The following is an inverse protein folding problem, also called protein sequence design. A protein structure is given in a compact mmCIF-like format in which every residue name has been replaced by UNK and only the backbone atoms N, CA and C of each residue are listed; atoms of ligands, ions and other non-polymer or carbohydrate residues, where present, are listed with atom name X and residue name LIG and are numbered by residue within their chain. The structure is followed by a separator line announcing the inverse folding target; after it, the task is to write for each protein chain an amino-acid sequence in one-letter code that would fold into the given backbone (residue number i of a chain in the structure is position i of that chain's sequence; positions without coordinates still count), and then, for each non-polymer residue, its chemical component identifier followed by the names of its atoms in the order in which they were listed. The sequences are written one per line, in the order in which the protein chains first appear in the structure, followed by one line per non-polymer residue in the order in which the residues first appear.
data_IF_794526329991
#
_entry.id   IF_794526329991
#
_cell.length_a   1.000
_cell.length_b   1.000
_cell.length_c   1.000
_cell.angle_alpha   90.00
_cell.angle_beta   90.00
_cell.angle_gamma   90.00
#
_symmetry.space_group_name_H-M   'P 1'
#
loop_
_entity.id
_entity.type
_entity.pdbx_description
1 polymer ?
#
# COMPACT_ATOMS: atom_id res chain seq x y z
N UNK A 1 1.80 -17.26 4.64
CA UNK A 1 1.85 -16.13 3.88
C UNK A 1 2.02 -16.67 2.57
N UNK A 2 1.51 -16.31 1.22
CA UNK A 2 1.58 -16.71 0.17
C UNK A 2 2.91 -16.05 -0.44
N UNK A 3 3.89 -16.33 -1.17
CA UNK A 3 4.68 -15.52 -1.90
C UNK A 3 4.02 -15.01 -3.34
N UNK A 4 4.37 -13.62 -3.31
CA UNK A 4 3.95 -12.85 -4.59
C UNK A 4 3.93 -13.79 -5.26
N UNK A 5 4.92 -14.28 -5.92
CA UNK A 5 4.98 -15.33 -6.80
C UNK A 5 3.85 -16.61 -7.15
N UNK A 6 3.00 -16.45 -6.35
CA UNK A 6 1.31 -17.26 -6.07
C UNK A 6 0.44 -16.56 -6.33
N UNK A 7 0.57 -14.99 -5.91
CA UNK A 7 -0.51 -14.48 -6.18
C UNK A 7 -0.26 -13.55 -7.95
N UNK A 8 1.24 -13.62 -8.25
CA UNK A 8 0.65 -13.37 -9.64
C UNK A 8 0.79 -14.70 -10.58
N UNK A 9 0.62 -15.79 -10.09
CA UNK A 9 -0.10 -17.10 -10.83
C UNK A 9 -1.60 -16.81 -10.62
N UNK A 10 -2.42 -16.18 -9.30
CA UNK A 10 -3.28 -15.97 -9.13
C UNK A 10 -4.58 -14.98 -10.02
N UNK A 11 -3.44 -13.58 -10.28
CA UNK A 11 -3.60 -12.69 -11.31
C UNK A 11 -3.44 -13.40 -13.02
N UNK A 12 -2.50 -14.72 -13.14
CA UNK A 12 -2.53 -15.27 -14.14
C UNK A 12 -3.96 -16.05 -14.71
N UNK A 13 -4.45 -16.35 -13.44
CA UNK A 13 -5.47 -17.27 -13.78
C UNK A 13 -6.63 -16.56 -13.79
N UNK A 14 -6.80 -15.31 -13.75
CA UNK A 14 -7.84 -14.73 -13.51
C UNK A 14 -7.96 -13.31 -14.68
N UNK A 15 -6.86 -13.19 -15.09
CA UNK A 15 -6.89 -12.51 -16.52
C UNK A 15 -6.15 -12.56 -17.71
N UNK A 16 -5.01 -13.99 -17.60
CA UNK A 16 -4.43 -14.26 -18.49
C UNK A 16 -2.76 -13.90 -18.39
N UNK A 17 -2.19 -14.09 -19.53
CA UNK A 17 -0.53 -13.33 -19.46
C UNK A 17 0.40 -14.19 -19.08
N UNK A 18 1.41 -13.95 -18.20
CA UNK A 18 2.32 -14.80 -17.48
C UNK A 18 2.75 -14.13 -16.22
N UNK A 19 3.47 -15.06 -15.01
CA UNK A 19 3.03 -14.23 -13.51
C UNK A 19 4.26 -12.80 -13.68
N UNK A 20 5.24 -12.80 -14.89
CA UNK A 20 6.12 -11.49 -14.66
C UNK A 20 5.72 -10.31 -15.39
N UNK A 21 4.39 -10.36 -15.49
CA UNK A 21 2.78 -9.25 -16.06
C UNK A 21 2.57 -8.67 -14.50
N UNK A 22 2.53 -9.40 -13.59
CA UNK A 22 1.97 -9.21 -12.25
C UNK A 22 2.98 -9.06 -10.92
N UNK A 23 3.99 -9.75 -11.44
CA UNK A 23 4.74 -10.04 -9.95
C UNK A 23 5.90 -8.58 -9.56
N UNK A 24 6.06 -7.67 -9.95
CA UNK A 24 6.02 -6.95 -9.33
C UNK A 24 4.86 -5.58 -9.60
N UNK A 25 3.61 -5.74 -8.99
CA UNK A 25 2.54 -4.98 -8.37
C UNK A 25 2.72 -6.16 -7.07
N UNK A 26 2.69 -6.96 -7.13
CA UNK A 26 2.46 -7.89 -5.60
C UNK A 26 3.44 -7.75 -4.63
N UNK A 27 4.98 -7.58 -5.32
CA UNK A 27 6.29 -7.43 -4.47
C UNK A 27 5.98 -5.68 -4.03
N UNK A 28 5.31 -4.90 -5.04
CA UNK A 28 5.14 -3.96 -4.23
C UNK A 28 3.80 -3.68 -2.78
N UNK A 29 3.16 -4.58 -2.63
CA UNK A 29 2.52 -5.04 -1.52
C UNK A 29 3.52 -5.07 -0.16
N UNK A 30 4.02 -6.35 -0.61
CA UNK A 30 4.86 -6.87 0.13
C UNK A 30 6.53 -6.74 0.45
N UNK A 31 6.38 -5.83 -0.18
CA UNK A 31 8.09 -5.11 -0.15
C UNK A 31 8.40 -4.21 1.51
N UNK A 32 7.11 -3.90 1.95
CA UNK A 32 7.06 -3.22 3.52
C UNK A 32 7.76 -4.84 4.76
N UNK A 33 7.66 -5.93 4.20
CA UNK A 33 8.20 -7.17 5.04
C UNK A 33 9.77 -6.93 5.08
N UNK A 34 10.20 -5.61 4.59
CA UNK A 34 11.87 -5.41 4.79
C UNK A 34 12.46 -4.39 5.86
N UNK A 35 10.67 -3.88 6.94
CA UNK A 35 10.65 -3.26 7.77
C UNK A 35 10.39 -4.02 8.89
N UNK A 36 9.17 -4.94 8.50
CA UNK A 36 8.52 -5.73 9.60
C UNK A 36 8.28 -7.19 8.97
N UNK A 37 9.01 -8.70 9.71
CA UNK A 37 8.53 -9.62 8.72
C UNK A 37 7.36 -10.45 9.37
N UNK A 38 6.54 -9.93 9.58
CA UNK A 38 5.21 -10.26 10.52
C UNK A 38 4.07 -9.42 9.82
N UNK A 39 2.91 -9.99 10.29
CA UNK A 39 1.47 -9.65 9.89
C UNK A 39 1.46 -8.21 9.40
N UNK A 40 2.15 -7.36 11.00
CA UNK A 40 1.51 -5.88 10.61
C UNK A 40 2.63 -5.20 10.09
N UNK A 41 3.17 -5.71 8.62
CA UNK A 41 3.90 -5.56 7.61
C UNK A 41 2.66 -4.54 6.35
N UNK A 42 1.56 -5.74 6.56
CA UNK A 42 0.24 -5.47 5.98
C UNK A 42 -0.18 -3.64 6.32
N UNK A 43 0.05 -3.43 7.45
CA UNK A 43 -0.73 -2.30 7.63
C UNK A 43 -0.14 -1.06 6.82
N UNK A 44 0.89 -0.73 6.40
CA UNK A 44 1.69 -0.13 5.59
C UNK A 44 1.02 0.00 4.02
N UNK A 45 0.40 -0.87 3.38
CA UNK A 45 -0.11 -0.95 1.63
C UNK A 45 -1.18 -1.73 1.70
N UNK A 46 -1.58 -3.09 2.82
CA UNK A 46 -2.34 -3.63 2.66
C UNK A 46 -4.17 -3.23 2.83
N UNK A 47 -4.58 -1.73 1.98
CA UNK A 47 -5.64 -1.07 3.05
C UNK A 47 -6.09 -0.40 1.43
N UNK A 48 -6.99 0.53 1.64
CA UNK A 48 -7.83 1.04 0.03
C UNK A 48 -7.05 2.01 -0.60
N UNK A 49 -6.18 2.96 0.63
CA UNK A 49 -5.05 4.34 -0.11
C UNK A 49 -3.83 3.46 -0.47
N UNK A 50 -3.36 1.90 -0.01
CA UNK A 50 -2.46 1.60 -0.49
C UNK A 50 -2.85 0.98 -2.25
N UNK A 51 -3.82 0.17 -2.28
CA UNK A 51 -4.43 -0.29 -3.43
C UNK A 51 -4.15 1.37 -4.40
N UNK A 52 -4.66 2.26 -3.98
CA UNK A 52 -4.96 3.44 -4.85
C UNK A 52 -3.55 3.89 -5.15
N UNK A 53 -2.77 3.73 -4.28
CA UNK A 53 -1.23 4.49 -4.01
C UNK A 53 -0.41 3.27 -5.33
N UNK A 54 -0.72 1.90 -5.62
CA UNK A 54 -0.51 1.50 -6.67
C UNK A 54 -0.24 1.95 -7.40
N UNK A 55 -1.24 2.71 -8.30
CA UNK A 55 -0.89 3.34 -9.71
C UNK A 55 -0.66 4.48 -9.97
N UNK A 56 -0.15 5.03 -8.74
CA UNK A 56 1.08 5.91 -8.94
C UNK A 56 2.45 5.61 -9.10
N UNK A 57 2.80 4.29 -8.81
CA UNK A 57 3.78 3.41 -9.13
C UNK A 57 3.88 2.50 -10.72
N UNK A 58 2.48 2.32 -11.31
CA UNK A 58 2.71 1.47 -12.56
C UNK A 58 1.43 1.84 -12.78
N UNK A 59 1.16 3.07 -12.98
CA UNK A 59 0.10 4.11 -13.62
C UNK A 59 -1.80 3.00 -13.68
N UNK A 60 -2.30 3.12 -14.46
CA UNK A 60 -3.89 3.27 -13.91
C UNK A 60 -4.02 1.78 -14.37
N UNK A 61 -3.46 1.61 -15.72
CA UNK A 61 -3.62 -0.20 -16.18
C UNK A 61 -2.16 -0.39 -16.45
N UNK A 62 -2.27 -1.87 -16.36
CA UNK A 62 -0.86 -2.50 -17.01
C UNK A 62 -1.28 -3.03 -18.41
N UNK A 63 -0.77 -3.57 -19.67
CA UNK A 63 -1.16 -4.26 -20.38
C UNK A 63 -0.28 -5.04 -20.46
N UNK A 64 -0.62 -6.45 -20.22
CA UNK A 64 -0.01 -7.52 -20.12
C UNK A 64 0.26 -8.09 -21.73
N UNK A 65 1.19 -9.82 -21.50
CA UNK A 65 1.97 -10.27 -22.54
C UNK A 65 1.00 -10.61 -23.49
N UNK A 66 -0.47 -10.99 -23.40
CA UNK A 66 -1.82 -11.43 -24.18
C UNK A 66 -2.09 -10.12 -24.89
N UNK A 67 -1.59 -9.12 -24.68
CA UNK A 67 -2.42 -7.79 -25.30
C UNK A 67 -3.67 -7.08 -24.18
N UNK A 68 -4.28 -8.07 -23.38
CA UNK A 68 -4.73 -7.58 -22.76
C UNK A 68 -4.71 -6.60 -21.82
N UNK A 69 -5.38 -5.49 -21.55
CA UNK A 69 -5.21 -4.32 -20.81
C UNK A 69 -6.23 -4.34 -19.24
N UNK A 70 -5.59 -4.44 -18.47
CA UNK A 70 -5.77 -4.73 -17.15
C UNK A 70 -5.88 -3.68 -16.27
N UNK A 71 -7.04 -2.75 -15.19
CA UNK A 71 -6.93 -1.95 -14.26
C UNK A 71 -5.71 -2.21 -13.46
N UNK A 72 -4.80 -1.30 -12.82
CA UNK A 72 -3.94 -1.73 -11.54
C UNK A 72 -4.91 -2.13 -10.16
N UNK A 73 -5.81 -1.03 -9.98
CA UNK A 73 -6.35 -1.44 -9.00
C UNK A 73 -6.98 -2.78 -8.66
N UNK A 74 -7.90 -3.22 -10.00
CA UNK A 74 -8.20 -4.90 -10.03
C UNK A 74 -7.39 -5.84 -8.87
N UNK A 75 -6.04 -5.91 -9.82
CA UNK A 75 -4.66 -6.58 -9.11
C UNK A 75 -4.70 -6.11 -7.64
N UNK A 76 -4.65 -5.00 -7.19
CA UNK A 76 -4.21 -4.67 -6.07
C UNK A 76 -5.31 -5.12 -4.83
N UNK A 77 -6.77 -4.68 -5.32
CA UNK A 77 -7.88 -5.45 -4.84
C UNK A 77 -7.67 -7.19 -4.71
N UNK A 78 -7.75 -7.93 -5.58
CA UNK A 78 -7.51 -8.88 -5.74
C UNK A 78 -5.93 -9.62 -4.38
N UNK A 79 -5.02 -8.56 -4.50
CA UNK A 79 -3.72 -9.30 -3.39
C UNK A 79 -4.61 -8.89 -2.33
N UNK A 80 -4.72 -7.96 -2.01
CA UNK A 80 -5.18 -7.57 -0.39
C UNK A 80 -6.21 -8.48 0.01
N UNK A 81 -7.41 -8.68 -0.61
CA UNK A 81 -8.63 -9.75 -0.83
C UNK A 81 -7.80 -11.11 -0.07
N UNK A 82 -7.26 -11.90 -1.41
CA UNK A 82 -6.38 -13.07 -1.32
C UNK A 82 -5.86 -13.15 0.30
N UNK A 83 -5.37 -11.93 0.87
CA UNK A 83 -4.28 -11.81 2.05
C UNK A 83 -5.11 -12.09 3.29
N UNK A 84 -6.39 -11.00 3.41
CA UNK A 84 -6.79 -10.54 4.22
C UNK A 84 -8.51 -10.79 4.13
N UNK A 85 -8.98 -11.39 3.42
CA UNK A 85 -10.32 -11.56 2.95
C UNK A 85 -11.33 -10.54 3.09
N UNK A 86 -10.33 -9.26 3.57
CA UNK A 86 -11.36 -7.78 2.80
C UNK A 86 -10.28 -7.10 2.50
N UNK A 87 -10.74 -5.62 2.50
CA UNK A 87 -10.45 -4.41 1.35
C UNK A 87 -10.15 -3.92 2.86
N UNK A 88 -9.29 -3.72 4.12
CA UNK A 88 -9.55 -2.67 5.49
C UNK A 88 -8.94 -1.16 5.21
N UNK A 89 -10.20 -0.29 5.68
CA UNK A 89 -9.29 1.19 5.92
C UNK A 89 -8.05 1.29 6.36
N UNK A 90 -6.95 2.38 6.07
CA UNK A 90 -5.95 2.70 7.29
C UNK A 90 -6.37 2.89 8.43
N UNK A 91 -7.93 3.13 8.68
CA UNK A 91 -8.24 3.46 10.30
C UNK A 91 -8.44 2.49 10.94
N UNK A 92 -8.63 1.37 10.23
CA UNK A 92 -8.67 -0.09 10.66
C UNK A 92 -7.36 -0.58 11.21
N UNK A 93 -5.74 0.10 11.05
CA UNK A 93 -4.91 -0.01 11.18
C UNK A 93 -4.81 0.73 12.77
N UNK A 94 -4.70 2.11 12.39
CA UNK A 94 -4.37 3.08 13.39
C UNK A 94 -5.31 2.86 14.48
N UNK A 95 -6.57 2.88 14.54
CA UNK A 95 -7.62 2.38 15.59
C UNK A 95 -6.59 1.02 16.79
N UNK A 96 -5.46 0.40 16.65
CA UNK A 96 -4.99 -0.67 17.13
C UNK A 96 -3.69 0.11 17.87
N UNK A 97 -3.15 1.25 17.23
CA UNK A 97 -2.14 1.66 18.03
C UNK A 97 -1.93 2.28 19.38
N UNK A 98 -1.35 1.94 19.70
CA UNK A 98 -1.31 2.51 21.61
C UNK A 98 -0.18 3.81 21.55
N UNK A 99 -0.81 4.70 21.81
CA UNK A 99 0.03 5.91 22.16
C UNK A 99 1.40 5.94 22.79
N UNK A 100 2.42 6.46 22.51
CA UNK A 100 3.66 6.74 23.11
C UNK A 100 3.81 7.92 23.15
N UNK A 101 4.69 8.69 24.18
CA UNK A 101 4.75 9.87 24.69
C UNK A 101 5.84 10.64 23.51
N UNK A 102 6.29 10.00 22.49
CA UNK A 102 6.97 10.72 21.41
C UNK A 102 5.96 10.69 20.19
N UNK A 103 4.83 10.25 20.11
CA UNK A 103 4.30 10.35 18.88
C UNK A 103 3.46 11.26 18.53
N UNK A 104 3.23 12.26 19.73
CA UNK A 104 2.00 13.53 19.81
C UNK A 104 3.45 14.65 20.05
N UNK A 105 4.67 14.07 20.06
CA UNK A 105 5.53 15.64 20.51
C UNK A 105 6.20 16.24 19.62
N UNK A 106 4.97 17.03 19.31
CA UNK A 106 5.49 18.08 17.82
C UNK A 106 5.56 19.44 18.71
N UNK A 107 7.01 19.95 18.18
CA UNK A 107 7.26 21.30 18.75
C UNK A 107 6.34 22.53 18.00
N UNK A 108 6.31 23.74 18.54
CA UNK A 108 5.31 24.96 17.54
C UNK A 108 6.70 25.43 16.57
N UNK A 109 7.47 24.77 15.52
CA UNK A 109 8.78 26.07 15.11
C UNK A 109 7.49 26.76 14.41
N UNK A 110 6.53 26.98 14.32
CA UNK A 110 5.73 28.11 13.34
C UNK A 110 6.09 29.31 14.65
N UNK A 111 6.32 29.17 15.54
CA UNK A 111 6.40 30.49 16.32
C UNK A 111 7.73 30.86 16.69
N UNK A 112 8.73 30.17 16.08
CA UNK A 112 9.92 30.61 16.21
C UNK A 112 10.90 31.00 14.68
N UNK A 113 10.04 30.47 13.83
CA UNK A 113 10.24 30.80 12.02
C UNK A 113 9.43 31.22 11.45
N UNK A 114 8.17 31.61 11.60
CA UNK A 114 7.20 32.53 10.99
C UNK A 114 7.44 34.18 10.92
N UNK A 115 7.92 34.78 10.32
CA UNK A 115 8.28 35.95 10.83
C UNK A 115 7.02 37.10 10.56
N UNK A 116 5.51 36.19 10.40
CA UNK A 116 4.70 37.13 10.43
C UNK A 116 3.97 36.88 11.57
N UNK A 117 3.54 35.62 12.66
CA UNK A 117 3.42 35.66 13.86
C UNK A 117 4.41 35.95 14.94
N UNK A 118 5.62 36.35 14.97
CA UNK A 118 6.69 37.16 15.85
C UNK A 118 5.77 38.97 15.98
N UNK A 119 5.21 39.07 14.75
CA UNK A 119 4.73 40.07 15.24
C UNK A 119 3.74 40.97 15.82
N UNK A 120 2.93 39.90 16.23
CA UNK A 120 1.46 39.99 17.33
C UNK A 120 1.67 40.18 19.13
N UNK A 121 3.03 40.37 19.51
CA UNK A 121 3.39 40.42 20.52
C UNK A 121 3.23 41.53 21.43
#
# INVERSE_FOLDING_TARGET
MGHCYHHALSSVRKWGGEPEDYLPLHQWFDESKAITADFRHRALRHHAEGIFMLERFFGTTITVSTGRVIPVRLVGEQHVREDLGFIPSFADWVRCIRPEPWMGRAQPIHRDLDPFEAVAA
#
